data_IF_144220654924
#
_entry.id   IF_144220654924
#
_cell.length_a   1.000
_cell.length_b   1.000
_cell.length_c   1.000
_cell.angle_alpha   90.00
_cell.angle_beta   90.00
_cell.angle_gamma   90.00
#
_symmetry.space_group_name_H-M   'P 1'
#
loop_
_entity.id
_entity.type
_entity.pdbx_description
1 polymer ?
#
# COMPACT_ATOMS: atom_id res chain seq x y z
N UNK A 1 -11.03 0.70 -0.78
CA UNK A 1 -10.51 1.86 -1.61
C UNK A 1 -8.98 1.58 -0.66
N UNK A 2 -8.49 1.19 -1.29
CA UNK A 2 -6.85 0.85 -0.87
C UNK A 2 -5.56 1.78 -0.80
N UNK A 3 -6.19 3.11 -0.72
CA UNK A 3 -5.39 4.30 -0.62
C UNK A 3 -5.75 4.72 1.09
N UNK A 4 -6.85 4.34 1.76
CA UNK A 4 -7.49 4.07 3.09
C UNK A 4 -6.40 3.45 4.28
N UNK A 5 -5.93 2.44 3.49
CA UNK A 5 -5.20 1.20 4.66
C UNK A 5 -3.75 1.96 5.56
N UNK A 6 -3.95 1.86 6.43
CA UNK A 6 -2.78 2.16 7.50
C UNK A 6 -2.08 1.15 7.36
N UNK A 7 -0.66 1.47 6.55
CA UNK A 7 0.49 0.99 6.68
C UNK A 7 1.51 0.29 8.09
N UNK A 8 2.16 -0.35 8.82
CA UNK A 8 2.83 -0.38 9.48
C UNK A 8 4.33 -0.38 9.01
N UNK A 9 4.89 0.35 9.35
CA UNK A 9 6.28 0.29 8.80
C UNK A 9 7.32 1.31 10.07
N UNK A 10 8.42 0.81 9.57
CA UNK A 10 9.63 1.26 10.93
C UNK A 10 9.65 2.60 11.36
N UNK A 11 9.22 3.50 10.31
CA UNK A 11 8.78 4.53 10.82
C UNK A 11 7.67 5.47 11.30
N UNK A 12 6.52 4.18 11.27
CA UNK A 12 5.36 4.94 12.12
C UNK A 12 4.31 4.50 10.96
N UNK A 13 3.04 4.54 11.11
CA UNK A 13 2.18 4.31 10.33
C UNK A 13 1.65 5.42 9.82
N UNK A 14 2.00 4.53 8.23
CA UNK A 14 1.58 5.38 7.25
C UNK A 14 0.46 5.40 6.10
N UNK A 15 -0.07 6.21 5.17
CA UNK A 15 -1.39 5.67 4.39
C UNK A 15 -0.11 4.94 2.95
N UNK A 16 -0.71 3.77 2.51
CA UNK A 16 -0.38 3.58 1.21
C UNK A 16 0.39 4.43 -0.03
N UNK A 17 -0.23 5.67 -0.12
CA UNK A 17 0.06 6.47 -1.24
C UNK A 17 1.33 7.63 -0.57
N UNK A 18 1.81 7.52 0.98
CA UNK A 18 3.09 8.08 1.06
C UNK A 18 3.81 7.01 0.59
N UNK A 19 4.08 5.92 0.63
CA UNK A 19 5.01 4.51 0.51
C UNK A 19 5.54 4.61 -0.84
N UNK A 20 4.29 4.92 -1.77
CA UNK A 20 4.04 4.57 -3.44
C UNK A 20 3.69 5.02 -3.80
N UNK A 21 4.15 4.91 -5.15
CA UNK A 21 2.82 5.69 -6.46
C UNK A 21 1.92 4.27 -6.60
N UNK A 22 0.16 5.40 -6.30
CA UNK A 22 -0.62 4.11 -6.58
C UNK A 22 -1.30 4.47 -7.71
N UNK A 23 -1.64 3.48 -8.82
CA UNK A 23 -2.38 3.99 -10.34
C UNK A 23 -3.31 2.74 -10.62
N UNK A 24 -4.70 3.36 -10.79
CA UNK A 24 -5.85 2.54 -11.11
C UNK A 24 -5.52 1.97 -12.50
N UNK A 25 -5.18 0.84 -12.56
CA UNK A 25 -5.08 0.14 -13.95
C UNK A 25 -6.19 0.26 -14.61
N UNK A 26 -7.24 -0.74 -14.00
CA UNK A 26 -9.03 -0.68 -14.48
C UNK A 26 -9.55 -0.75 -13.02
N UNK A 27 -11.00 -0.85 -13.73
CA UNK A 27 -11.88 -1.35 -12.43
C UNK A 27 -11.71 -2.14 -11.48
N UNK A 28 -10.94 -3.16 -11.68
CA UNK A 28 -10.46 -4.44 -10.66
C UNK A 28 -8.82 -4.31 -10.48
N UNK A 29 -8.04 -3.59 -11.27
CA UNK A 29 -6.35 -3.67 -10.54
C UNK A 29 -5.45 -2.33 -10.13
N UNK A 30 -5.68 -2.39 -9.32
CA UNK A 30 -4.79 -1.26 -8.98
C UNK A 30 -3.15 -1.79 -8.81
N UNK A 31 -1.88 -0.72 -9.27
CA UNK A 31 -0.64 -1.26 -9.24
C UNK A 31 -0.10 -0.36 -8.14
N UNK A 32 0.53 -0.64 -7.21
CA UNK A 32 1.52 0.10 -5.94
C UNK A 32 2.79 -0.10 -6.68
N UNK A 33 3.71 1.53 -6.33
CA UNK A 33 4.94 1.56 -6.88
C UNK A 33 5.92 1.59 -5.57
N UNK A 34 6.27 0.79 -4.60
CA UNK A 34 6.61 1.28 -3.26
C UNK A 34 8.13 2.08 -3.81
N UNK A 35 8.89 3.56 -3.00
CA UNK A 35 9.53 4.04 -3.35
C UNK A 35 10.20 3.90 -2.56
N UNK A 36 10.56 2.51 -1.58
CA UNK A 36 11.53 1.44 -1.45
C UNK A 36 10.95 0.15 -1.29
N UNK A 37 11.89 -0.72 -1.64
CA UNK A 37 11.52 -2.10 -1.61
C UNK A 37 11.28 -2.72 -0.30
N UNK A 38 12.19 -2.15 0.34
CA UNK A 38 11.93 -2.74 1.69
C UNK A 38 10.01 -2.51 2.52
N UNK A 39 9.58 -1.45 1.66
CA UNK A 39 7.98 -1.34 2.66
C UNK A 39 7.11 -2.49 1.70
N UNK A 40 7.66 -3.01 0.45
CA UNK A 40 6.67 -3.93 -0.09
C UNK A 40 6.30 -4.81 0.48
N UNK A 41 7.07 -5.35 1.48
CA UNK A 41 6.40 -6.60 3.02
C UNK A 41 5.47 -6.12 3.29
N UNK A 42 5.61 -4.62 4.14
CA UNK A 42 4.47 -3.69 5.18
C UNK A 42 3.27 -3.60 4.60
N UNK A 43 3.44 -3.18 2.72
CA UNK A 43 1.96 -3.38 1.97
C UNK A 43 1.16 -3.79 1.83
N UNK A 44 1.88 -5.51 1.23
CA UNK A 44 1.37 -6.40 0.85
C UNK A 44 0.45 -6.89 2.13
N UNK A 45 1.25 -7.20 3.78
CA UNK A 45 0.41 -7.55 5.06
C UNK A 45 -0.43 -6.89 4.98
N UNK A 46 -0.22 -5.65 4.84
CA UNK A 46 -1.45 -4.39 5.44
C UNK A 46 -2.95 -4.48 4.01
N UNK A 47 -2.68 -4.94 3.21
CA UNK A 47 -3.82 -5.24 2.26
C UNK A 47 -4.37 -6.60 2.11
N UNK A 48 -3.97 -7.27 3.05
CA UNK A 48 -4.32 -8.94 3.36
C UNK A 48 -4.85 -8.77 4.74
N UNK A 49 -4.41 -8.14 5.56
CA UNK A 49 -4.98 -7.47 6.88
C UNK A 49 -6.45 -6.63 6.83
N UNK A 50 -6.30 -6.30 5.54
CA UNK A 50 -7.52 -5.07 5.63
C UNK A 50 -9.04 -5.80 4.80
N UNK A 51 -8.84 -7.34 4.63
CA UNK A 51 -10.06 -8.00 3.74
C UNK A 51 -11.21 -7.12 3.21
N UNK A 52 -10.73 -6.49 2.11
CA UNK A 52 -11.08 -5.56 1.23
C UNK A 52 -11.44 -6.28 -0.47
#
# INVERSE_FOLDING_TARGET
>A
MVENIDVETPYGNMKIPTLGHVTLMDAQTIKIEPRDKTNLKHIEKSIYDADI
#
